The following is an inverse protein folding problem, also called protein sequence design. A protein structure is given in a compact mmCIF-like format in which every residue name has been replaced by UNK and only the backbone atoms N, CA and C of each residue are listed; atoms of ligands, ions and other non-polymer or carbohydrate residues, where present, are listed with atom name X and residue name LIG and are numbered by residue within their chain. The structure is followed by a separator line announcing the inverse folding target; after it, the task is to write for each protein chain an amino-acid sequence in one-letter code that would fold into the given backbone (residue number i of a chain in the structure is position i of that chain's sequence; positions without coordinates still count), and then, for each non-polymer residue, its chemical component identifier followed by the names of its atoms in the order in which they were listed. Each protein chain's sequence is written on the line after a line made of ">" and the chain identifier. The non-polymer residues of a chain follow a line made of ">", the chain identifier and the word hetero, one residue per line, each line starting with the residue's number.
data_IF_003233992665
#
_entry.id   IF_003233992665
#
_cell.length_a   1.000
_cell.length_b   1.000
_cell.length_c   1.000
_cell.angle_alpha   90.00
_cell.angle_beta   90.00
_cell.angle_gamma   90.00
#
_symmetry.space_group_name_H-M   'P 1'
#
loop_
_entity.id
_entity.type
_entity.pdbx_description
1 polymer ?
#
# COMPACT_ATOMS: atom_id res chain seq x y z
N UNK A 1 -6.37 17.23 17.19
CA UNK A 1 -7.21 18.00 16.94
C UNK A 1 -8.15 17.18 16.38
N UNK A 2 -9.59 17.50 17.03
CA UNK A 2 -10.65 16.91 16.90
C UNK A 2 -11.34 16.31 15.62
N UNK A 3 -11.62 14.74 15.64
CA UNK A 3 -12.60 14.54 14.25
C UNK A 3 -13.59 14.51 14.86
N UNK A 4 -14.60 15.46 15.46
CA UNK A 4 -15.54 15.14 16.33
C UNK A 4 -16.42 16.63 15.91
N UNK A 5 -17.50 16.86 15.51
CA UNK A 5 -18.52 17.77 15.07
C UNK A 5 -18.12 18.16 13.28
N UNK A 6 -19.19 17.40 12.23
CA UNK A 6 -20.04 17.19 11.56
C UNK A 6 -20.74 16.56 11.53
N UNK A 7 -21.71 16.33 12.21
CA UNK A 7 -22.61 14.80 12.11
C UNK A 7 -24.39 15.74 11.89
N UNK A 8 -24.85 16.78 12.05
CA UNK A 8 -26.09 16.94 12.07
C UNK A 8 -26.40 17.99 11.17
N UNK A 9 -26.20 18.17 9.55
CA UNK A 9 -26.72 19.14 8.79
C UNK A 9 -27.07 18.23 7.44
N UNK A 10 -26.96 17.12 7.17
CA UNK A 10 -27.73 17.05 5.84
C UNK A 10 -28.72 15.60 5.74
N UNK A 11 -29.59 15.59 6.44
CA UNK A 11 -30.76 14.56 6.68
C UNK A 11 -31.84 14.78 5.59
N UNK A 12 -32.54 14.75 4.82
CA UNK A 12 -33.08 14.40 3.77
C UNK A 12 -33.09 15.27 2.80
N UNK A 13 -32.32 14.14 1.42
CA UNK A 13 -33.20 13.67 0.41
C UNK A 13 -33.09 12.93 -0.30
N UNK A 14 -33.95 11.98 -0.09
CA UNK A 14 -34.35 10.29 -0.75
C UNK A 14 -33.85 10.61 -2.09
N UNK A 15 -33.30 9.76 -3.15
CA UNK A 15 -32.86 9.44 -4.54
C UNK A 15 -31.65 8.22 -4.33
N UNK A 16 -32.27 7.17 -4.80
CA UNK A 16 -31.34 6.02 -5.68
C UNK A 16 -29.91 5.41 -4.91
N UNK A 17 -30.40 4.21 -4.46
CA UNK A 17 -30.24 3.26 -4.14
C UNK A 17 -28.96 2.63 -4.95
N UNK A 18 -27.72 3.55 -5.45
CA UNK A 18 -26.37 2.29 -6.60
C UNK A 18 -25.06 3.08 -5.56
N UNK A 19 -25.18 3.87 -4.97
CA UNK A 19 -24.11 5.05 -4.96
C UNK A 19 -22.99 4.26 -3.72
N UNK A 20 -23.46 3.55 -2.73
CA UNK A 20 -22.81 3.41 -1.72
C UNK A 20 -21.93 2.08 -1.37
N UNK A 21 -21.40 1.25 -2.68
CA UNK A 21 -20.79 0.60 -2.68
C UNK A 21 -18.67 1.22 -1.79
N UNK A 22 -18.95 1.94 -1.90
CA UNK A 22 -17.72 2.68 -1.97
C UNK A 22 -17.52 3.63 -0.82
N UNK A 23 -18.59 3.81 0.24
CA UNK A 23 -18.29 4.40 1.23
C UNK A 23 -17.99 3.67 2.37
N UNK A 24 -17.36 4.07 2.77
CA UNK A 24 -16.89 3.13 3.99
C UNK A 24 -17.85 3.42 4.78
N UNK A 25 -18.46 1.79 5.17
CA UNK A 25 -19.93 1.31 6.19
C UNK A 25 -18.83 1.85 7.68
N UNK A 26 -19.54 2.72 8.24
CA UNK A 26 -19.34 3.18 9.62
C UNK A 26 -18.86 2.45 10.87
N UNK A 27 -17.68 1.61 10.47
CA UNK A 27 -17.04 0.92 11.14
C UNK A 27 -16.31 1.07 12.24
N UNK A 28 -16.35 1.27 13.39
CA UNK A 28 -15.86 1.89 14.26
C UNK A 28 -13.93 1.87 14.48
N UNK A 29 -13.78 3.16 14.28
CA UNK A 29 -12.08 3.58 13.93
C UNK A 29 -11.34 2.38 14.51
N UNK A 30 -10.66 1.17 14.01
CA UNK A 30 -10.08 0.04 14.97
C UNK A 30 -8.29 0.61 15.18
N UNK A 31 -8.31 1.42 14.35
CA UNK A 31 -6.91 1.90 14.15
C UNK A 31 -6.55 3.01 15.17
N UNK A 32 -5.31 2.87 15.89
CA UNK A 32 -4.78 3.54 16.98
C UNK A 32 -3.97 4.71 15.60
N UNK A 33 -3.12 5.40 16.71
CA UNK A 33 -2.12 6.55 15.77
C UNK A 33 -0.51 5.45 16.00
N UNK A 34 -0.15 4.75 16.87
CA UNK A 34 0.74 3.82 17.09
C UNK A 34 0.68 2.46 15.70
N UNK A 35 -1.14 2.36 15.70
CA UNK A 35 -0.99 1.30 14.80
C UNK A 35 -0.64 1.38 13.38
N UNK A 36 -1.20 3.02 12.88
CA UNK A 36 -0.77 3.04 11.85
C UNK A 36 0.89 3.88 11.58
N UNK A 37 1.16 4.47 12.66
CA UNK A 37 2.78 4.74 12.54
C UNK A 37 3.56 3.27 12.29
N UNK A 38 3.30 2.49 12.99
CA UNK A 38 3.91 0.73 13.03
C UNK A 38 3.72 0.51 11.63
N UNK A 39 2.55 0.68 11.03
CA UNK A 39 2.24 -0.21 9.88
C UNK A 39 3.33 0.82 8.83
N UNK A 40 2.76 1.93 9.05
CA UNK A 40 4.16 2.67 7.93
C UNK A 40 5.58 2.29 7.93
N UNK A 41 5.79 2.74 9.30
CA UNK A 41 7.23 2.03 9.10
C UNK A 41 7.74 0.87 9.18
N UNK A 42 7.03 -0.19 8.88
CA UNK A 42 6.85 -1.48 8.32
C UNK A 42 7.61 -1.28 7.19
N UNK A 43 6.57 -0.99 6.19
CA UNK A 43 6.60 -0.25 5.40
C UNK A 43 7.37 0.33 4.48
N UNK A 44 8.28 1.49 4.86
CA UNK A 44 8.96 2.00 4.82
C UNK A 44 10.92 1.54 5.14
N UNK A 45 10.57 0.65 5.90
CA UNK A 45 11.82 0.02 6.27
C UNK A 45 12.01 -1.36 5.93
N UNK A 46 12.01 -1.77 4.29
CA UNK A 46 11.95 -3.09 3.55
C UNK A 46 13.58 -3.13 2.69
N UNK A 47 13.97 -4.26 2.18
CA UNK A 47 15.63 -4.05 1.41
C UNK A 47 14.93 -3.55 0.04
N UNK A 48 13.45 -3.10 -0.46
CA UNK A 48 13.39 -2.72 -1.18
C UNK A 48 13.72 -1.13 -1.57
N UNK A 49 13.33 -0.33 -0.36
CA UNK A 49 13.68 1.03 -0.35
C UNK A 49 15.20 1.13 0.02
N UNK A 50 15.75 0.27 0.61
CA UNK A 50 17.49 0.23 0.86
C UNK A 50 18.17 0.33 -0.65
N UNK A 51 17.27 -1.10 -1.30
CA UNK A 51 17.87 -1.26 -3.26
C UNK A 51 17.58 0.12 -3.69
N UNK A 52 16.46 0.70 -3.73
CA UNK A 52 16.13 2.24 -4.71
C UNK A 52 16.95 2.95 -3.82
N UNK A 53 17.31 3.61 -2.79
CA UNK A 53 18.18 4.28 -2.47
C UNK A 53 20.01 3.84 -2.69
N UNK A 54 20.30 2.92 -3.05
CA UNK A 54 21.67 3.01 -3.86
C UNK A 54 21.51 2.88 -4.96
N UNK A 55 20.40 2.89 -5.97
CA UNK A 55 20.38 3.36 -7.25
C UNK A 55 20.93 5.07 -7.16
N UNK A 56 20.55 5.71 -6.46
CA UNK A 56 20.60 7.30 -6.38
C UNK A 56 22.14 7.84 -5.69
N UNK A 57 22.85 6.82 -5.20
CA UNK A 57 24.29 6.73 -4.89
C UNK A 57 25.36 6.91 -6.08
N UNK A 58 25.48 6.11 -7.17
CA UNK A 58 26.37 6.49 -8.07
C UNK A 58 26.26 7.27 -8.84
N UNK A 59 24.49 7.89 -9.11
CA UNK A 59 23.94 8.81 -10.24
C UNK A 59 24.71 10.40 -9.34
N UNK A 60 24.48 10.48 -8.11
CA UNK A 60 25.01 11.68 -7.11
C UNK A 60 25.48 11.42 -5.97
N UNK A 61 26.30 12.88 -5.72
CA UNK A 61 26.87 12.87 -4.29
C UNK A 61 26.31 12.40 -3.15
N UNK A 62 27.27 11.31 -2.03
CA UNK A 62 26.22 11.24 -0.93
C UNK A 62 25.39 12.39 -0.53
N UNK A 63 26.01 13.46 -0.54
CA UNK A 63 25.17 14.33 0.17
C UNK A 63 24.13 14.87 -0.31
N UNK A 64 24.24 15.32 -1.68
CA UNK A 64 23.11 15.39 -2.96
C UNK A 64 22.45 14.15 -2.89
N UNK A 65 22.20 12.93 -2.76
CA UNK A 65 21.24 12.10 -2.44
C UNK A 65 20.59 11.76 -1.06
N UNK A 66 21.32 12.28 -0.05
CA UNK A 66 20.42 12.78 1.38
C UNK A 66 19.58 14.03 1.20
N UNK A 67 19.82 14.55 0.42
CA UNK A 67 19.28 16.05 1.12
C UNK A 67 17.98 15.61 -0.43
N UNK A 68 18.03 15.19 -1.06
CA UNK A 68 17.12 14.55 -2.28
C UNK A 68 15.97 13.89 -1.66
N UNK A 69 16.57 12.87 -0.67
CA UNK A 69 15.99 11.96 -0.17
C UNK A 69 15.28 12.62 1.45
N UNK A 70 15.36 13.36 1.65
CA UNK A 70 14.82 13.92 3.01
C UNK A 70 14.03 15.26 2.18
N UNK A 71 14.28 16.06 1.25
CA UNK A 71 13.49 16.58 0.65
C UNK A 71 12.24 16.30 0.03
N UNK A 72 12.51 15.27 -0.75
CA UNK A 72 11.74 14.56 -1.64
C UNK A 72 10.39 13.66 -0.62
N UNK A 73 11.00 13.21 0.04
CA UNK A 73 10.11 12.47 1.62
C UNK A 73 9.17 13.49 2.41
N UNK A 74 9.64 14.90 2.54
CA UNK A 74 9.38 15.78 3.46
C UNK A 74 7.60 16.09 2.32
N UNK A 75 8.00 16.61 1.00
CA UNK A 75 7.01 16.89 -0.04
C UNK A 75 5.93 15.83 0.10
N UNK A 76 6.47 14.93 -0.35
CA UNK A 76 5.69 13.32 -0.68
C UNK A 76 4.59 13.02 1.32
N UNK A 77 5.45 13.08 2.40
CA UNK A 77 4.39 12.98 3.27
C UNK A 77 3.73 13.76 3.44
N UNK A 78 3.60 15.49 2.62
CA UNK A 78 3.11 16.58 3.21
C UNK A 78 1.80 16.31 2.03
N UNK A 79 1.91 16.01 0.56
CA UNK A 79 0.97 15.28 -0.02
C UNK A 79 0.04 14.45 0.16
N UNK A 80 0.91 13.47 0.74
CA UNK A 80 -0.19 12.05 0.98
C UNK A 80 -0.85 12.41 2.26
N UNK A 81 -0.79 13.14 3.04
CA UNK A 81 -1.34 13.69 4.54
C UNK A 81 -2.84 14.70 4.14
N UNK A 82 -2.26 15.04 3.26
CA UNK A 82 -3.33 16.05 2.92
C UNK A 82 -4.39 15.50 2.14
N UNK A 83 -4.20 14.29 0.88
CA UNK A 83 -4.62 13.35 0.23
C UNK A 83 -5.80 12.49 1.10
N UNK A 84 -4.75 11.66 2.24
CA UNK A 84 -5.35 10.76 3.59
C UNK A 84 -6.39 11.82 4.16
N UNK A 85 -5.92 13.02 4.33
CA UNK A 85 -7.11 13.70 5.58
C UNK A 85 -8.26 14.04 4.71
N UNK A 86 -8.82 14.20 3.65
CA UNK A 86 -9.68 14.50 2.58
C UNK A 86 -10.49 12.82 2.66
N UNK A 87 -9.77 11.85 2.39
CA UNK A 87 -10.37 10.53 2.58
C UNK A 87 -10.67 9.68 3.45
N UNK A 88 -10.00 10.82 4.47
CA UNK A 88 -10.58 10.33 6.28
C UNK A 88 -11.92 11.22 6.59
N UNK A 89 -12.00 12.19 5.67
CA UNK A 89 -13.23 12.91 6.22
C UNK A 89 -14.52 12.96 5.27
N UNK A 90 -13.95 12.38 4.43
CA UNK A 90 -15.57 11.46 3.10
C UNK A 90 -15.67 10.05 3.38
N UNK A 91 -15.02 9.04 4.37
CA UNK A 91 -15.17 8.09 4.55
C UNK A 91 -15.08 7.10 3.17
N UNK A 92 -14.33 7.56 2.14
CA UNK A 92 -14.23 6.51 1.11
C UNK A 92 -12.58 6.26 0.71
N UNK A 93 -12.42 5.06 0.61
CA UNK A 93 -11.68 4.29 0.04
C UNK A 93 -11.10 5.34 -1.23
N UNK A 94 -9.65 4.83 -0.99
CA UNK A 94 -9.14 5.20 -2.07
C UNK A 94 -9.61 5.35 -3.75
N UNK A 95 -10.25 3.71 -4.38
CA UNK A 95 -10.92 4.27 -5.59
C UNK A 95 -12.22 4.71 -5.59
N UNK A 96 -12.83 5.00 -4.23
CA UNK A 96 -14.12 5.60 -4.45
C UNK A 96 -14.07 7.02 -3.89
N UNK A 97 -12.73 7.78 -3.55
CA UNK A 97 -12.08 9.08 -3.50
C UNK A 97 -12.00 9.38 -5.31
N UNK A 98 -11.41 8.53 -5.97
CA UNK A 98 -10.68 8.63 -7.36
C UNK A 98 -12.64 9.18 -8.45
N UNK A 99 -13.45 8.38 -8.26
CA UNK A 99 -14.97 8.12 -9.06
C UNK A 99 -14.97 9.38 -8.02
N UNK A 100 -15.02 10.05 -7.00
CA UNK A 100 -15.97 10.99 -6.42
C UNK A 100 -14.91 12.33 -7.05
N UNK A 101 -13.96 12.33 -7.30
CA UNK A 101 -13.20 13.70 -8.45
C UNK A 101 -13.19 13.17 -9.61
N UNK A 102 -13.30 12.09 -10.32
CA UNK A 102 -13.01 12.05 -12.02
C UNK A 102 -14.49 11.67 -12.15
N UNK A 103 -15.50 11.16 -11.41
CA UNK A 103 -16.45 10.35 -12.09
C UNK A 103 -16.78 9.06 -12.30
N UNK A 104 -18.07 8.79 -12.41
CA UNK A 104 -17.68 7.05 -12.86
C UNK A 104 -16.50 6.05 -13.90
N UNK A 105 -16.80 7.46 -14.81
CA UNK A 105 -16.12 6.96 -16.25
C UNK A 105 -14.91 6.85 -15.94
N UNK A 106 -14.09 8.25 -16.15
CA UNK A 106 -13.14 8.63 -15.80
C UNK A 106 -12.10 8.36 -14.59
N UNK A 107 -12.81 8.02 -13.72
CA UNK A 107 -11.74 7.18 -12.57
C UNK A 107 -11.62 5.60 -13.26
N UNK A 108 -11.74 4.97 -13.82
CA UNK A 108 -11.36 3.54 -14.54
C UNK A 108 -9.99 3.62 -14.91
N UNK A 109 -9.12 4.52 -15.47
CA UNK A 109 -8.28 4.87 -16.09
C UNK A 109 -7.36 4.94 -14.40
N UNK A 110 -6.88 6.04 -13.33
CA UNK A 110 -6.10 6.09 -12.56
C UNK A 110 -6.58 4.61 -11.79
N UNK A 111 -8.02 3.67 -11.57
CA UNK A 111 -7.81 2.40 -10.74
C UNK A 111 -7.35 1.51 -11.64
N UNK A 112 -7.43 1.20 -13.08
CA UNK A 112 -6.29 0.52 -13.43
C UNK A 112 -4.93 0.70 -13.70
N UNK A 113 -4.41 2.09 -13.51
CA UNK A 113 -3.16 2.40 -13.80
C UNK A 113 -2.33 1.75 -12.17
N UNK A 114 -3.27 1.70 -11.14
CA UNK A 114 -2.95 1.69 -9.58
C UNK A 114 -2.80 0.44 -9.98
N UNK A 115 -3.25 -0.39 -10.30
CA UNK A 115 -3.41 -2.01 -9.94
C UNK A 115 -2.07 -2.34 -10.71
N UNK A 116 -1.57 -1.74 -12.03
CA UNK A 116 -0.83 -1.97 -13.18
C UNK A 116 0.63 -1.51 -11.78
N UNK A 117 0.48 -0.51 -11.38
CA UNK A 117 1.48 0.09 -10.23
C UNK A 117 1.78 -1.14 -9.48
N UNK A 118 0.69 -1.64 -8.49
CA UNK A 118 0.71 -2.67 -7.44
C UNK A 118 1.30 -3.79 -7.85
N UNK A 119 1.22 -4.20 -9.49
CA UNK A 119 1.43 -5.14 -9.80
C UNK A 119 3.04 -5.20 -10.25
N UNK A 120 3.49 -4.01 -10.34
CA UNK A 120 5.16 -3.52 -10.76
C UNK A 120 5.72 -3.52 -9.45
N UNK A 121 5.01 -3.02 -8.67
CA UNK A 121 5.90 -3.12 -6.97
C UNK A 121 6.32 -4.13 -6.56
N UNK A 122 5.05 -5.68 -6.44
CA UNK A 122 5.29 -6.99 -6.25
C UNK A 122 6.16 -7.52 -7.06
N UNK A 123 6.46 -7.00 -8.39
CA UNK A 123 7.29 -8.24 -9.27
C UNK A 123 8.26 -7.62 -8.77
N UNK A 124 9.11 -6.27 -8.64
CA UNK A 124 10.22 -5.94 -8.30
C UNK A 124 10.72 -5.69 -7.27
N UNK A 125 9.82 -6.67 -6.21
CA UNK A 125 10.28 -6.90 -5.00
C UNK A 125 10.72 -8.32 -4.79
N UNK A 126 9.88 -9.23 -5.60
CA UNK A 126 10.29 -10.20 -6.05
C UNK A 126 11.35 -10.89 -6.64
N UNK A 127 11.74 -9.79 -7.56
CA UNK A 127 13.23 -9.68 -8.50
C UNK A 127 14.35 -9.67 -7.33
N UNK A 128 14.11 -8.62 -6.03
CA UNK A 128 14.90 -7.87 -4.94
C UNK A 128 15.03 -9.19 -4.29
N UNK A 129 14.22 -9.84 -3.89
CA UNK A 129 14.05 -11.19 -3.02
C UNK A 129 14.80 -12.33 -3.51
N UNK A 130 14.37 -12.90 -4.83
CA UNK A 130 15.62 -13.73 -6.05
C UNK A 130 17.22 -13.34 -5.67
N UNK A 131 17.09 -12.16 -6.09
CA UNK A 131 18.68 -11.46 -5.75
C UNK A 131 19.39 -11.52 -4.56
N UNK A 132 18.59 -11.23 -3.27
CA UNK A 132 19.48 -11.25 -2.67
C UNK A 132 19.39 -12.63 -1.92
N UNK A 133 18.43 -13.65 -1.98
CA UNK A 133 18.79 -15.01 -2.04
C UNK A 133 19.65 -15.55 -2.47
N UNK A 134 20.00 -15.68 -3.82
CA UNK A 134 21.15 -15.88 -4.87
C UNK A 134 22.89 -15.43 -4.17
N UNK A 135 22.56 -14.06 -4.03
CA UNK A 135 23.83 -13.54 -3.12
C UNK A 135 24.36 -14.02 -2.03
N UNK A 136 23.08 -14.23 -0.98
CA UNK A 136 23.06 -14.64 0.16
C UNK A 136 23.78 -16.45 -0.02
N UNK A 137 23.21 -17.57 -0.52
CA UNK A 137 23.28 -18.40 -0.89
C UNK A 137 24.84 -19.04 -1.62
N UNK A 138 25.27 -18.01 -2.65
CA UNK A 138 26.63 -18.02 -3.03
C UNK A 138 27.68 -17.79 -1.93
N UNK A 139 27.34 -16.60 -1.17
CA UNK A 139 28.39 -16.71 -0.32
C UNK A 139 28.32 -17.64 1.45
N UNK A 140 27.20 -18.35 1.39
CA UNK A 140 27.56 -19.24 2.14
C UNK A 140 27.97 -20.44 2.31
N UNK A 141 27.22 -21.04 0.56
CA UNK A 141 27.72 -22.50 0.23
C UNK A 141 28.63 -22.72 -0.81
N UNK A 142 28.93 -21.39 -1.49
CA UNK A 142 29.52 -21.38 -2.91
C UNK A 142 28.57 -21.95 -4.13
N UNK A 143 27.76 -22.40 -3.53
CA UNK A 143 26.58 -22.78 -4.90
C UNK A 143 26.01 -21.61 -5.15
N UNK A 144 25.58 -21.31 -7.35
CA UNK A 144 25.02 -20.74 -7.36
C UNK A 144 23.58 -21.55 -7.65
N UNK A 145 22.61 -20.60 -6.98
CA UNK A 145 20.99 -20.87 -7.09
C UNK A 145 20.82 -20.74 -8.16
N UNK A 146 19.50 -21.74 -9.13
CA UNK A 146 18.99 -21.41 -10.33
C UNK A 146 18.25 -19.86 -9.74
N UNK A 147 18.18 -18.85 -10.86
CA UNK A 147 17.38 -17.60 -10.42
C UNK A 147 15.78 -18.03 -10.91
N UNK A 148 15.54 -18.93 -11.82
CA UNK A 148 14.18 -20.26 -11.66
C UNK A 148 13.87 -20.31 -9.95
N UNK A 149 14.74 -21.34 -9.02
CA UNK A 149 14.48 -21.85 -7.96
C UNK A 149 14.30 -20.81 -7.01
N UNK A 150 14.86 -20.01 -7.16
CA UNK A 150 14.52 -18.91 -6.00
C UNK A 150 13.36 -17.90 -6.46
N UNK A 151 13.04 -17.63 -7.53
CA UNK A 151 11.53 -16.94 -8.00
C UNK A 151 10.53 -17.87 -7.48
N UNK A 152 10.76 -18.88 -8.08
CA UNK A 152 9.17 -20.08 -7.47
C UNK A 152 9.27 -20.10 -5.96
N UNK A 153 10.05 -20.16 -5.19
CA UNK A 153 10.31 -20.19 -3.90
C UNK A 153 9.62 -18.64 -3.71
N UNK A 154 10.30 -17.68 -3.93
CA UNK A 154 9.59 -16.83 -2.86
C UNK A 154 8.12 -16.44 -3.54
N UNK A 155 7.82 -16.62 -5.22
CA UNK A 155 6.66 -16.50 -5.48
C UNK A 155 5.54 -17.42 -5.07
N UNK A 156 5.75 -18.73 -4.23
CA UNK A 156 5.00 -20.00 -3.50
C UNK A 156 5.17 -18.95 -2.08
N UNK A 157 5.76 -18.73 -1.80
CA UNK A 157 6.16 -18.49 -0.38
C UNK A 157 4.52 -16.97 -0.06
N UNK A 158 4.87 -15.98 -1.28
CA UNK A 158 3.85 -14.87 -1.39
C UNK A 158 2.76 -15.48 -2.05
N UNK A 159 2.64 -16.18 -2.68
CA UNK A 159 0.91 -16.63 -2.89
C UNK A 159 0.00 -17.52 -1.79
N UNK A 160 1.42 -18.21 -0.93
CA UNK A 160 0.79 -18.97 0.24
C UNK A 160 0.45 -18.22 1.60
N UNK A 161 0.81 -17.08 1.52
CA UNK A 161 0.75 -15.93 2.40
C UNK A 161 -0.38 -15.12 1.82
N UNK A 162 -0.33 -14.74 1.22
CA UNK A 162 -1.57 -14.09 0.62
C UNK A 162 -3.31 -15.10 0.25
N UNK A 163 -2.86 -16.10 0.20
CA UNK A 163 -3.76 -16.98 0.50
C UNK A 163 -4.82 -17.76 1.94
N UNK A 164 -3.80 -17.62 2.50
CA UNK A 164 -3.81 -17.68 4.28
C UNK A 164 -4.42 -16.51 4.60
N UNK A 165 -4.23 -15.42 4.32
CA UNK A 165 -4.71 -13.84 5.01
C UNK A 165 -6.17 -14.24 4.28
N UNK A 166 -6.67 -13.99 2.67
CA UNK A 166 -7.90 -14.27 2.43
C UNK A 166 -8.75 -15.23 3.17
N UNK A 167 -7.95 -16.53 3.40
CA UNK A 167 -8.43 -17.46 4.19
C UNK A 167 -9.01 -16.81 5.71
N UNK A 168 -8.44 -16.09 5.99
CA UNK A 168 -8.28 -15.76 7.88
C UNK A 168 -9.42 -14.84 7.63
N UNK A 169 -9.53 -13.74 6.66
CA UNK A 169 -10.46 -12.75 6.42
C UNK A 169 -11.61 -13.56 6.09
N UNK A 170 -11.96 -14.59 5.37
CA UNK A 170 -12.89 -14.85 5.23
C UNK A 170 -13.80 -15.62 6.73
N UNK A 171 -13.11 -16.21 6.91
CA UNK A 171 -13.34 -17.10 8.28
C UNK A 171 -13.59 -16.35 9.44
N UNK A 172 -12.92 -14.81 9.64
CA UNK A 172 -13.55 -13.80 10.40
C UNK A 172 -14.64 -13.38 10.48
N UNK A 173 -14.99 -13.32 9.15
CA UNK A 173 -16.06 -12.85 8.42
C UNK A 173 -17.71 -13.67 8.61
N UNK A 174 -17.24 -14.70 8.38
CA UNK A 174 -18.12 -15.99 8.54
C UNK A 174 -18.75 -16.41 10.10
N UNK A 175 -17.65 -16.21 10.63
CA UNK A 175 -17.39 -16.17 12.48
C UNK A 175 -18.36 -14.99 12.85
N UNK A 176 -18.49 -14.03 12.61
CA UNK A 176 -19.52 -12.82 12.63
C UNK A 176 -20.77 -12.75 12.08
N UNK A 177 -21.04 -13.71 11.37
CA UNK A 177 -22.58 -13.75 10.55
C UNK A 177 -23.07 -14.95 11.35
N UNK A 178 -22.35 -15.94 11.35
CA UNK A 178 -23.22 -17.11 12.34
C UNK A 178 -23.43 -16.89 13.87
#
# INVERSE_FOLDING_TARGET
>A
PNCHVVKDTMAHTTTSSSSNVYAAQDHARVFSFFNHASLWFSLGVGLLVIQVGTYLSPAMGTQDALFAIVVGSIIGSVLLAWVARIGCQGGYSSAGLMQAVFGSHWARLPIVLNVFQLIGWTTFELVVMRDGTQAVIAQATGWQAPALFATAMWGCALLGLSMASMLTLVRRVVARVA
#
